data_IF_728457309307
#
_entry.id   IF_728457309307
#
_cell.length_a   1.000
_cell.length_b   1.000
_cell.length_c   1.000
_cell.angle_alpha   90.00
_cell.angle_beta   90.00
_cell.angle_gamma   90.00
#
_symmetry.space_group_name_H-M   'P 1'
#
loop_
_entity.id
_entity.type
_entity.pdbx_description
1 polymer ?
#
# COMPACT_ATOMS: atom_id res chain seq x y z
N UNK A 1 -0.48 16.24 6.30
CA UNK A 1 0.21 16.69 5.08
C UNK A 1 -0.86 16.32 4.07
N UNK A 2 -0.68 17.77 3.15
CA UNK A 2 -1.67 17.91 1.74
C UNK A 2 -1.12 17.25 0.52
N UNK A 3 -1.40 15.65 0.27
CA UNK A 3 -1.03 15.04 -0.67
C UNK A 3 -1.88 15.82 -2.14
N UNK A 4 -1.00 16.56 -2.92
CA UNK A 4 -1.79 17.51 -4.09
C UNK A 4 -2.58 16.62 -5.23
N UNK A 5 -3.60 16.79 -5.89
CA UNK A 5 -4.27 15.85 -6.60
C UNK A 5 -3.69 16.55 -7.85
N UNK A 6 -3.00 15.66 -8.71
CA UNK A 6 -2.74 15.87 -10.21
C UNK A 6 -3.21 14.94 -11.03
N UNK A 7 -3.52 15.28 -12.66
CA UNK A 7 -3.58 14.11 -13.00
C UNK A 7 -2.24 13.33 -13.81
N UNK A 8 -2.37 11.87 -13.65
CA UNK A 8 -0.87 11.78 -13.55
C UNK A 8 -0.44 11.19 -15.65
N UNK A 9 0.25 10.94 -15.62
CA UNK A 9 0.51 10.44 -17.23
C UNK A 9 0.50 8.80 -16.97
N UNK A 10 -0.35 8.25 -17.44
CA UNK A 10 0.08 6.59 -17.43
C UNK A 10 1.24 6.35 -17.34
N UNK A 11 1.36 5.67 -15.92
CA UNK A 11 2.12 4.63 -15.68
C UNK A 11 1.68 3.02 -16.44
N UNK A 12 2.33 2.26 -17.45
CA UNK A 12 1.78 0.91 -17.96
C UNK A 12 2.17 -0.14 -16.79
N UNK A 13 3.21 -0.04 -15.90
CA UNK A 13 2.92 -1.08 -14.64
C UNK A 13 2.23 -1.54 -14.35
N UNK A 14 1.18 -1.21 -13.74
CA UNK A 14 0.35 -1.80 -12.76
C UNK A 14 -0.31 -3.31 -13.75
N UNK A 15 -0.24 -3.60 -15.16
CA UNK A 15 -0.73 -4.84 -15.72
C UNK A 15 0.45 -5.23 -16.34
N UNK A 16 1.30 -5.57 -15.98
CA UNK A 16 2.78 -6.34 -16.67
C UNK A 16 3.01 -7.51 -16.13
N UNK A 17 3.38 -8.40 -16.96
CA UNK A 17 3.79 -9.76 -15.86
C UNK A 17 4.65 -9.97 -15.30
N UNK A 18 5.25 -10.33 -14.01
CA UNK A 18 6.31 -9.82 -12.93
C UNK A 18 7.11 -9.95 -13.33
N UNK A 19 7.66 -10.55 -14.59
CA UNK A 19 9.15 -10.24 -15.68
C UNK A 19 9.52 -8.74 -16.18
N UNK A 20 7.95 -7.83 -16.26
CA UNK A 20 8.32 -6.78 -16.95
C UNK A 20 8.15 -5.41 -15.83
N UNK A 21 8.39 -6.19 -14.62
CA UNK A 21 7.83 -4.86 -13.63
C UNK A 21 9.39 -4.21 -13.23
N UNK A 22 9.04 -3.07 -13.35
CA UNK A 22 10.19 -1.79 -13.23
C UNK A 22 10.41 -2.32 -11.62
N UNK A 23 12.07 -3.08 -11.48
CA UNK A 23 12.62 -3.36 -10.10
C UNK A 23 13.28 -1.85 -9.82
N UNK A 24 12.76 -1.71 -8.33
CA UNK A 24 13.56 -0.58 -7.75
C UNK A 24 14.62 -1.04 -6.20
N UNK A 25 15.22 -0.17 -5.87
CA UNK A 25 16.46 -0.60 -4.79
C UNK A 25 16.02 -0.43 -3.28
N UNK A 26 15.26 -0.12 -3.16
CA UNK A 26 14.30 0.44 -1.64
C UNK A 26 12.62 0.53 -1.89
N UNK A 27 11.65 0.35 -1.11
CA UNK A 27 10.93 0.97 -0.68
C UNK A 27 10.46 2.56 -0.19
N UNK A 28 10.02 2.76 -1.03
CA UNK A 28 9.73 4.24 -1.07
C UNK A 28 8.59 4.88 -2.05
N UNK A 29 8.69 6.58 -1.78
CA UNK A 29 7.11 6.91 -3.07
C UNK A 29 7.97 7.90 -4.49
N UNK A 30 7.12 8.00 -4.92
CA UNK A 30 7.26 8.93 -5.71
C UNK A 30 6.90 10.18 -5.90
N UNK A 31 7.87 11.51 -5.36
CA UNK A 31 7.36 12.54 -5.40
C UNK A 31 7.52 13.50 -6.58
N UNK A 32 7.52 14.73 -6.21
CA UNK A 32 7.98 16.10 -7.74
C UNK A 32 9.02 16.27 -6.77
N UNK A 33 9.77 16.79 -7.47
CA UNK A 33 11.15 17.83 -7.61
C UNK A 33 10.33 18.97 -6.70
N UNK A 34 11.05 19.88 -6.16
CA UNK A 34 10.93 21.18 -5.22
C UNK A 34 10.23 22.39 -6.47
N UNK A 35 10.11 21.94 -7.62
CA UNK A 35 9.72 22.79 -8.92
C UNK A 35 8.63 22.15 -9.38
N UNK A 36 8.35 21.00 -9.02
CA UNK A 36 6.69 20.38 -9.12
C UNK A 36 7.26 19.75 -10.70
N UNK A 37 8.15 19.42 -11.37
CA UNK A 37 8.64 19.43 -12.28
C UNK A 37 8.96 18.11 -12.91
N UNK A 38 10.12 17.09 -12.26
CA UNK A 38 10.48 15.83 -12.60
C UNK A 38 9.63 14.82 -11.56
N UNK A 39 9.96 14.04 -11.99
CA UNK A 39 9.59 12.87 -10.71
C UNK A 39 11.11 12.71 -9.80
N UNK A 40 11.26 12.08 -9.07
CA UNK A 40 12.06 12.04 -8.15
C UNK A 40 11.69 10.50 -6.80
N UNK A 41 12.65 9.86 -7.17
CA UNK A 41 12.36 8.14 -6.29
C UNK A 41 14.16 8.23 -5.16
N UNK A 42 14.16 9.34 -4.34
CA UNK A 42 15.26 8.99 -3.52
C UNK A 42 14.61 8.90 -1.87
N UNK A 43 14.08 10.18 -1.30
CA UNK A 43 13.87 9.83 0.34
C UNK A 43 12.76 9.92 0.96
N UNK A 44 11.57 9.56 -0.10
CA UNK A 44 10.39 10.08 0.28
C UNK A 44 9.76 8.59 1.10
N UNK A 45 9.38 8.59 1.79
CA UNK A 45 8.47 7.83 2.92
C UNK A 45 7.31 6.72 1.65
N UNK A 46 7.31 5.90 1.54
CA UNK A 46 5.65 5.24 1.84
C UNK A 46 4.29 5.74 2.25
N UNK A 47 3.50 5.87 1.81
CA UNK A 47 2.26 6.76 1.83
C UNK A 47 1.74 5.71 1.95
N UNK A 48 0.62 5.02 2.73
CA UNK A 48 -0.67 4.47 2.25
C UNK A 48 -2.14 5.43 2.58
N UNK A 49 -2.99 4.66 1.92
CA UNK A 49 -4.59 5.38 2.60
C UNK A 49 -4.29 4.97 4.31
N UNK A 50 -4.00 3.75 4.68
CA UNK A 50 -4.35 3.55 6.03
C UNK A 50 -3.68 4.42 7.05
N UNK A 51 -2.48 5.11 6.28
CA UNK A 51 -1.86 6.28 7.36
C UNK A 51 -2.46 7.64 6.89
N UNK A 52 -3.20 7.78 5.97
CA UNK A 52 -4.05 9.18 5.99
C UNK A 52 -5.03 9.19 6.65
N UNK A 53 -5.80 7.89 6.56
CA UNK A 53 -7.28 7.34 7.59
C UNK A 53 -6.93 7.55 9.19
N UNK A 54 -5.64 6.90 9.53
CA UNK A 54 -5.20 7.80 10.84
C UNK A 54 -5.00 9.11 11.07
N UNK A 55 -4.72 9.42 10.30
CA UNK A 55 -3.94 10.88 10.45
C UNK A 55 -5.46 12.30 10.35
N UNK A 56 -6.22 11.61 9.68
CA UNK A 56 -7.88 12.26 9.62
C UNK A 56 -7.98 11.46 11.26
N UNK A 57 -8.58 10.60 11.62
CA UNK A 57 -8.91 10.24 13.08
C UNK A 57 -8.02 10.92 14.03
N UNK A 58 -7.18 11.72 13.75
CA UNK A 58 -6.34 12.41 14.77
C UNK A 58 -5.14 11.61 14.91
N UNK A 59 -4.65 10.64 14.97
CA UNK A 59 -3.36 9.83 15.16
C UNK A 59 -1.63 10.53 14.55
N UNK A 60 -0.86 9.97 14.47
CA UNK A 60 -0.01 10.32 14.06
C UNK A 60 0.86 9.56 13.77
N UNK A 61 1.23 8.49 12.32
CA UNK A 61 1.60 7.52 11.57
C UNK A 61 2.74 7.88 11.39
N UNK A 62 3.52 9.76 11.28
CA UNK A 62 4.54 9.99 11.35
C UNK A 62 6.11 9.35 12.32
N UNK A 63 4.94 8.55 13.83
CA UNK A 63 5.75 7.92 14.72
C UNK A 63 6.63 6.82 14.30
N UNK A 64 6.09 6.03 13.11
CA UNK A 64 6.45 4.98 12.48
C UNK A 64 7.36 5.00 11.39
N UNK A 65 7.05 5.87 10.79
CA UNK A 65 7.68 6.73 9.62
C UNK A 65 8.16 8.04 9.47
N UNK A 66 9.51 8.69 9.22
CA UNK A 66 9.82 10.04 9.88
C UNK A 66 9.81 10.37 7.84
N UNK A 67 9.75 11.54 7.73
CA UNK A 67 9.15 12.09 6.05
C UNK A 67 9.99 11.58 5.28
N UNK A 68 11.75 12.19 5.43
CA UNK A 68 12.33 11.34 4.41
C UNK A 68 13.10 9.71 4.60
N UNK A 69 12.38 8.89 5.15
CA UNK A 69 12.50 7.61 5.24
C UNK A 69 12.23 6.68 4.61
N UNK A 70 13.13 5.85 4.34
CA UNK A 70 12.76 4.28 2.97
C UNK A 70 13.02 3.09 3.84
N UNK A 71 12.91 1.97 3.61
CA UNK A 71 13.07 0.59 4.02
C UNK A 71 13.88 0.00 2.97
N UNK A 72 14.89 -0.56 3.00
CA UNK A 72 15.66 -1.52 2.39
C UNK A 72 15.32 -3.10 2.61
N UNK A 73 14.38 -3.20 3.61
CA UNK A 73 14.23 -4.85 3.65
C UNK A 73 12.65 -4.50 3.74
N UNK A 74 11.87 -5.61 3.57
CA UNK A 74 10.54 -6.01 3.22
C UNK A 74 9.93 -6.73 4.89
N UNK A 75 10.90 -7.48 5.82
CA UNK A 75 10.42 -6.91 6.96
C UNK A 75 10.16 -5.88 7.99
N UNK A 76 11.51 -4.64 7.84
CA UNK A 76 10.67 -3.60 8.12
C UNK A 76 9.55 -2.70 7.88
N UNK A 77 9.45 -2.77 6.12
CA UNK A 77 8.51 -2.39 6.05
C UNK A 77 6.89 -2.65 6.99
N UNK A 78 6.72 -4.16 6.48
CA UNK A 78 5.88 -5.02 6.59
C UNK A 78 5.61 -4.56 8.52
N UNK A 79 6.87 -5.03 9.40
CA UNK A 79 6.27 -4.70 10.88
C UNK A 79 6.21 -3.07 10.76
N UNK A 80 6.50 -2.15 9.75
CA UNK A 80 6.06 -0.62 9.86
C UNK A 80 4.41 -0.59 10.35
N UNK A 81 3.99 -1.86 8.80
CA UNK A 81 2.45 -1.65 8.49
C UNK A 81 1.59 -2.18 9.86
N UNK A 82 2.19 -3.71 10.15
CA UNK A 82 1.59 -4.06 11.01
C UNK A 82 1.86 -3.54 12.79
N UNK A 83 2.51 -2.72 12.57
CA UNK A 83 2.64 -1.63 14.25
C UNK A 83 1.23 -0.31 13.76
N UNK A 84 1.19 -0.25 12.47
CA UNK A 84 0.05 1.06 12.53
C UNK A 84 -1.44 0.40 12.60
N UNK A 85 -1.68 -0.92 11.98
CA UNK A 85 -2.91 -1.63 12.16
C UNK A 85 -2.98 -2.15 13.75
N UNK A 86 -2.17 -2.27 14.30
CA UNK A 86 -2.04 -2.58 15.95
C UNK A 86 -2.62 -0.89 16.67
N UNK A 87 -1.73 0.38 16.18
CA UNK A 87 -2.08 1.20 16.32
C UNK A 87 -3.47 1.92 16.28
N UNK A 88 -3.82 1.52 15.04
CA UNK A 88 -5.30 1.76 14.87
C UNK A 88 -6.41 1.22 15.31
N UNK A 89 -6.00 -0.10 15.92
CA UNK A 89 -6.96 -1.01 17.00
C UNK A 89 -7.22 -0.33 18.17
N UNK A 90 -5.86 0.17 18.81
CA UNK A 90 -5.97 0.55 19.96
C UNK A 90 -6.47 1.88 20.31
N UNK A 91 -6.17 2.94 19.10
CA UNK A 91 -6.37 4.80 19.10
C UNK A 91 -8.24 4.46 19.02
N UNK A 92 -8.59 3.33 17.57
CA UNK A 92 -9.70 4.21 17.43
C UNK A 92 -10.94 3.20 17.86
N UNK A 93 -11.48 4.24 18.72
CA UNK A 93 -12.92 3.73 19.51
C UNK A 93 -14.02 2.55 18.69
N UNK A 94 -14.12 3.12 17.73
CA UNK A 94 -15.14 2.75 16.47
C UNK A 94 -14.57 1.43 15.64
N UNK A 95 -13.22 0.43 15.40
CA UNK A 95 -12.35 -0.33 15.12
C UNK A 95 -13.36 -1.57 15.18
N UNK A 96 -14.31 -1.70 16.01
CA UNK A 96 -15.21 -3.10 16.11
C UNK A 96 -16.00 -2.68 16.90
N UNK A 97 -17.08 -3.78 16.11
CA UNK A 97 -18.65 -3.82 16.58
C UNK A 97 -18.82 -4.39 17.56
N UNK A 98 -18.31 -5.33 18.97
CA UNK A 98 -18.12 -5.92 19.61
C UNK A 98 -16.54 -6.61 20.63
N UNK A 99 -17.18 -7.25 20.95
CA UNK A 99 -16.08 -8.26 22.19
C UNK A 99 -15.34 -9.21 21.13
N UNK A 100 -16.48 -10.03 20.51
CA UNK A 100 -16.05 -10.98 19.63
C UNK A 100 -15.37 -10.92 18.67
N UNK A 101 -16.31 -9.48 17.66
CA UNK A 101 -15.28 -8.90 16.90
C UNK A 101 -13.28 -8.51 17.33
N UNK A 102 -13.55 -7.87 18.04
CA UNK A 102 -12.46 -7.41 18.69
C UNK A 102 -11.27 -8.59 19.10
N UNK A 103 -11.79 -9.54 19.62
CA UNK A 103 -10.79 -10.55 19.79
C UNK A 103 -10.39 -11.35 18.93
N UNK A 104 -11.42 -11.26 17.32
CA UNK A 104 -10.82 -12.01 16.51
C UNK A 104 -9.82 -11.21 15.51
N UNK A 105 -9.91 -9.62 15.62
CA UNK A 105 -8.75 -8.66 15.23
C UNK A 105 -7.72 -9.19 15.79
N UNK A 106 -7.89 -8.74 17.44
CA UNK A 106 -6.51 -8.99 18.00
C UNK A 106 -6.05 -10.25 18.02
N UNK A 107 -6.56 -11.41 17.61
CA UNK A 107 -6.12 -12.93 16.92
C UNK A 107 -5.42 -13.06 15.90
N UNK A 108 -6.19 -12.37 15.02
CA UNK A 108 -5.61 -12.12 13.61
C UNK A 108 -4.35 -11.16 13.53
N UNK A 109 -4.14 -10.11 14.21
CA UNK A 109 -3.28 -9.51 14.35
C UNK A 109 -2.04 -10.14 15.07
N UNK A 110 -2.16 -10.43 16.17
CA UNK A 110 -0.89 -10.95 16.85
C UNK A 110 -0.74 -12.56 15.87
N UNK A 111 -1.58 -13.31 15.57
CA UNK A 111 -1.01 -14.56 14.75
C UNK A 111 -0.09 -14.20 13.26
N UNK A 112 -1.04 -12.75 12.45
CA UNK A 112 -0.08 -12.48 11.45
C UNK A 112 1.32 -12.04 11.98
N UNK A 113 1.90 -11.40 13.01
CA UNK A 113 3.13 -11.36 12.97
C UNK A 113 3.98 -12.15 13.24
N UNK A 114 3.65 -13.56 13.45
CA UNK A 114 4.38 -14.87 13.19
C UNK A 114 4.88 -15.12 12.02
N UNK A 115 3.34 -15.30 11.41
CA UNK A 115 3.36 -15.71 9.69
C UNK A 115 3.98 -14.93 8.70
N UNK A 116 3.94 -13.71 9.00
CA UNK A 116 4.53 -12.50 8.30
C UNK A 116 6.37 -12.61 8.48
N UNK A 117 6.84 -13.49 9.55
CA UNK A 117 8.50 -13.53 9.46
C UNK A 117 8.79 -14.62 8.66
N UNK A 118 8.12 -15.65 9.56
CA UNK A 118 8.13 -17.07 7.88
C UNK A 118 8.10 -17.01 6.37
N UNK A 119 6.90 -15.91 5.94
CA UNK A 119 6.47 -16.23 4.73
C UNK A 119 7.10 -14.92 3.86
N UNK A 120 8.11 -13.88 4.60
CA UNK A 120 9.22 -13.32 4.05
C UNK A 120 10.82 -14.33 3.98
N UNK A 121 10.48 -14.63 2.53
CA UNK A 121 12.09 -15.23 1.95
C UNK A 121 12.96 -14.53 2.62
N UNK A 122 14.03 -15.48 2.98
CA UNK A 122 15.62 -14.45 3.43
C UNK A 122 16.25 -14.00 2.23
N UNK A 123 15.93 -14.77 0.81
CA UNK A 123 16.45 -14.35 -0.07
C UNK A 123 15.88 -12.66 -0.80
N UNK A 124 14.57 -12.83 -0.68
CA UNK A 124 13.81 -11.55 -1.02
C UNK A 124 13.73 -10.67 0.25
N UNK A 125 13.90 -10.57 1.22
CA UNK A 125 14.34 -9.60 2.53
C UNK A 125 14.71 -8.25 1.90
N UNK A 126 15.54 -7.98 0.74
CA UNK A 126 16.29 -6.69 0.33
C UNK A 126 15.70 -6.48 -0.84
N UNK A 127 14.69 -7.31 -1.37
CA UNK A 127 14.13 -7.02 -3.00
C UNK A 127 14.05 -8.45 -3.53
N UNK A 128 13.05 -8.42 -4.63
CA UNK A 128 13.15 -6.92 -5.49
C UNK A 128 11.90 -6.26 -5.13
N UNK A 129 11.55 -4.97 -5.02
CA UNK A 129 10.85 -4.21 -4.52
C UNK A 129 10.24 -3.97 -6.21
N UNK A 130 8.59 -3.35 -6.17
CA UNK A 130 8.46 -3.36 -7.46
C UNK A 130 6.95 -1.75 -7.11
N UNK A 131 6.65 -1.35 -8.00
CA UNK A 131 5.45 -0.08 -7.83
C UNK A 131 4.29 -1.07 -7.61
N UNK A 132 3.77 -0.46 -6.72
CA UNK A 132 2.10 -0.57 -6.87
C UNK A 132 1.49 0.88 -6.71
N UNK A 133 -0.02 0.91 -6.88
CA UNK A 133 -0.90 1.98 -6.97
C UNK A 133 -0.99 2.78 -6.04
N UNK A 134 -1.70 1.86 -4.69
CA UNK A 134 -2.06 2.10 -3.82
C UNK A 134 -3.57 2.39 -3.87
N UNK A 135 -4.12 2.61 -4.50
CA UNK A 135 -5.89 3.08 -4.52
C UNK A 135 -6.01 2.41 -6.05
N UNK A 136 -6.01 1.06 -6.57
CA UNK A 136 -6.62 0.41 -7.96
C UNK A 136 -8.07 0.50 -7.74
N UNK A 137 -8.74 1.01 -7.43
CA UNK A 137 -10.54 1.28 -7.48
C UNK A 137 -10.79 1.21 -9.32
N UNK A 138 -11.88 0.65 -9.52
CA UNK A 138 -12.35 0.81 -11.02
C UNK A 138 -12.67 2.26 -11.79
N UNK A 139 -12.57 3.25 -10.39
CA UNK A 139 -12.91 4.50 -10.35
C UNK A 139 -11.74 5.32 -11.13
N UNK A 140 -10.45 4.45 -10.87
CA UNK A 140 -9.20 5.15 -11.10
C UNK A 140 -8.77 4.32 -12.39
N UNK A 141 -9.68 3.30 -13.21
CA UNK A 141 -9.38 2.75 -14.75
C UNK A 141 -10.09 2.98 -15.68
N UNK A 142 -9.35 3.40 -16.74
CA UNK A 142 -9.82 3.99 -18.03
C UNK A 142 -10.02 2.76 -18.78
N UNK A 143 -11.10 2.94 -19.68
CA UNK A 143 -11.21 1.80 -20.87
C UNK A 143 -11.84 2.29 -21.69
N UNK A 144 -11.03 1.61 -22.70
CA UNK A 144 -12.18 2.38 -24.46
C UNK A 144 -13.47 1.31 -24.54
N UNK A 145 -14.16 1.64 -25.39
CA UNK A 145 -15.28 0.91 -26.18
C UNK A 145 -15.20 -0.68 -25.77
N UNK A 146 -13.65 -1.09 -26.17
CA UNK A 146 -13.78 -2.40 -26.67
C UNK A 146 -13.25 -3.24 -24.81
N UNK A 147 -13.33 -2.32 -23.85
CA UNK A 147 -13.56 -2.81 -22.35
C UNK A 147 -11.58 -2.64 -22.16
N UNK A 148 -11.20 -2.53 -22.91
CA UNK A 148 -9.37 -2.55 -22.79
C UNK A 148 -8.83 -1.86 -21.89
N UNK A 149 -7.27 -1.59 -20.93
CA UNK A 149 -7.61 -0.43 -20.14
C UNK A 149 -6.55 0.67 -20.59
N UNK A 150 -6.98 1.61 -21.46
CA UNK A 150 -6.64 2.77 -21.34
C UNK A 150 -5.67 3.77 -20.58
N UNK A 151 -5.55 3.54 -19.48
CA UNK A 151 -4.91 4.76 -18.23
C UNK A 151 -5.85 3.87 -17.05
N UNK A 152 -4.28 4.16 -16.35
CA UNK A 152 -4.81 4.52 -14.33
C UNK A 152 -4.08 6.04 -13.96
N UNK A 153 -5.74 6.40 -13.08
CA UNK A 153 -5.37 7.92 -12.80
C UNK A 153 -4.88 7.46 -11.17
N UNK A 154 -4.56 8.25 -10.38
CA UNK A 154 -4.69 8.25 -8.80
C UNK A 154 -3.58 8.01 -8.25
N UNK A 155 -2.56 7.88 -8.94
CA UNK A 155 -1.28 7.69 -8.17
C UNK A 155 -0.18 8.20 -7.34
N UNK A 156 -1.99 9.17 -6.61
CA UNK A 156 -1.35 9.99 -5.20
C UNK A 156 -0.82 8.76 -4.18
N UNK A 157 -1.36 7.67 -3.94
CA UNK A 157 -0.67 6.49 -3.06
C UNK A 157 0.08 5.59 -3.81
N UNK A 158 0.77 6.10 -4.32
CA UNK A 158 1.48 4.84 -5.40
C UNK A 158 2.81 5.00 -4.20
N UNK A 159 3.96 3.47 -4.54
CA UNK A 159 5.04 2.94 -3.27
C UNK A 159 5.31 2.16 -3.89
N UNK A 160 6.75 1.98 -3.90
CA UNK A 160 7.17 0.60 -3.96
C UNK A 160 7.31 -0.27 -2.98
N UNK A 161 6.37 -1.74 -2.89
CA UNK A 161 6.40 -3.15 -2.13
C UNK A 161 7.29 -3.52 -2.15
N UNK A 162 7.53 -4.74 -1.28
CA UNK A 162 8.20 -5.89 -1.68
C UNK A 162 7.25 -7.03 -2.71
N UNK A 163 8.41 -7.67 -3.63
CA UNK A 163 7.42 -8.35 -5.15
C UNK A 163 6.25 -9.10 -3.89
N UNK A 164 6.76 -9.82 -3.17
CA UNK A 164 6.09 -10.81 -2.13
C UNK A 164 4.44 -10.40 -1.98
N UNK A 165 4.26 -9.33 -1.28
CA UNK A 165 3.06 -8.50 -0.98
C UNK A 165 2.58 -7.89 -2.19
N UNK A 166 2.79 -7.85 -3.84
CA UNK A 166 2.35 -7.69 -4.78
C UNK A 166 1.10 -8.66 -4.75
N UNK A 167 1.44 -10.08 -5.24
CA UNK A 167 0.29 -10.95 -5.20
C UNK A 167 -0.72 -11.20 -4.44
N UNK A 168 -0.54 -10.76 -3.04
CA UNK A 168 -1.35 -10.70 -1.62
C UNK A 168 -2.70 -9.33 -2.30
N UNK A 169 -1.64 -8.22 -2.40
CA UNK A 169 -2.82 -7.25 -2.51
C UNK A 169 -3.60 -7.54 -3.91
N UNK A 170 -3.22 -8.09 -4.43
CA UNK A 170 -4.04 -8.32 -6.08
C UNK A 170 -5.07 -9.56 -5.49
N UNK A 171 -4.53 -10.32 -5.14
CA UNK A 171 -5.27 -11.61 -4.08
C UNK A 171 -6.80 -10.68 -3.56
N UNK A 172 -6.01 -10.18 -2.37
CA UNK A 172 -7.10 -9.53 -1.44
C UNK A 172 -8.02 -8.43 -1.96
N UNK A 173 -7.39 -7.64 -3.26
CA UNK A 173 -8.63 -6.96 -3.65
C UNK A 173 -9.60 -7.76 -4.88
N UNK A 174 -9.14 -8.97 -5.27
CA UNK A 174 -10.00 -9.72 -5.80
C UNK A 174 -11.40 -10.39 -4.78
N UNK A 175 -10.62 -10.76 -4.04
CA UNK A 175 -11.88 -11.32 -2.92
C UNK A 175 -12.77 -10.23 -2.56
N UNK A 176 -12.11 -9.31 -1.90
CA UNK A 176 -12.96 -8.02 -1.68
C UNK A 176 -14.20 -7.82 -2.42
N UNK A 177 -13.76 -7.59 -4.27
CA UNK A 177 -14.82 -7.25 -5.40
C UNK A 177 -15.86 -8.53 -5.27
N UNK A 178 -15.14 -9.97 -5.03
CA UNK A 178 -16.09 -10.84 -5.23
C UNK A 178 -16.87 -10.93 -4.00
N UNK A 179 -16.63 -10.83 -2.87
CA UNK A 179 -17.59 -10.34 -1.47
C UNK A 179 -18.98 -9.38 -2.00
N UNK A 180 -18.47 -8.24 -2.56
CA UNK A 180 -19.18 -7.07 -3.04
C UNK A 180 -20.11 -7.39 -4.07
N UNK A 181 -20.10 -8.37 -4.39
CA UNK A 181 -21.17 -8.93 -5.91
C UNK A 181 -21.82 -9.96 -5.37
N UNK A 182 -21.76 -10.79 -4.33
CA UNK A 182 -22.72 -11.99 -3.66
C UNK A 182 -23.86 -10.91 -2.36
N UNK A 183 -23.86 -9.67 -2.38
CA UNK A 183 -24.85 -9.09 -1.45
C UNK A 183 -25.46 -7.79 -2.23
N UNK A 184 -26.00 -8.12 -3.33
CA UNK A 184 -27.34 -7.50 -4.05
C UNK A 184 -28.76 -8.72 -4.14
#
# INVERSE_FOLDING_TARGET
MMIKRKQYKPCKQALLPEKKLSKFNHIGALTLDSNDKNWVFEHNRPLSILMNEQTLAGFNPSRLIAPNQVFHSAIDYIFMIHQALLDEFHLRRDSVCGESDARSYLYGLHNSRQFLIDWVKPEHNHGPFVLMHGDLRSANILVDDDLNIVSVLDWEWSHTIPLQMFVLSTLAQWLRSAWNLEGV
#
